data_IF_281814736100
#
_entry.id   IF_281814736100
#
_cell.length_a   1.000
_cell.length_b   1.000
_cell.length_c   1.000
_cell.angle_alpha   90.00
_cell.angle_beta   90.00
_cell.angle_gamma   90.00
#
_symmetry.space_group_name_H-M   'P 1'
#
loop_
_entity.id
_entity.type
_entity.pdbx_description
1 polymer ?
#
# COMPACT_ATOMS: atom_id res chain seq x y z
N UNK A 1 13.33 -22.56 -23.45
CA UNK A 1 13.28 -21.16 -22.62
C UNK A 1 13.86 -20.75 -21.77
N UNK A 2 14.59 -20.15 -21.86
CA UNK A 2 16.19 -19.82 -20.90
C UNK A 2 15.59 -19.54 -19.21
N UNK A 3 15.37 -19.99 -18.86
CA UNK A 3 14.78 -19.53 -17.18
C UNK A 3 14.88 -18.44 -16.63
N UNK A 4 16.24 -17.76 -16.69
CA UNK A 4 16.53 -16.25 -16.43
C UNK A 4 15.57 -15.42 -17.38
N UNK A 5 15.49 -15.24 -18.60
CA UNK A 5 14.92 -15.03 -19.35
C UNK A 5 12.87 -14.84 -18.65
N UNK A 6 12.52 -15.87 -18.41
CA UNK A 6 11.59 -16.08 -17.49
C UNK A 6 11.11 -15.40 -16.53
N UNK A 7 12.29 -15.64 -15.54
CA UNK A 7 12.24 -14.33 -14.74
C UNK A 7 12.15 -12.88 -15.08
N UNK A 8 12.88 -12.56 -15.89
CA UNK A 8 13.14 -11.13 -16.30
C UNK A 8 11.55 -10.73 -17.45
N UNK A 9 11.00 -11.02 -17.41
CA UNK A 9 9.80 -11.51 -18.17
C UNK A 9 8.35 -11.22 -17.21
N UNK A 10 8.86 -12.12 -16.05
CA UNK A 10 7.99 -12.34 -15.08
C UNK A 10 7.95 -11.04 -13.87
N UNK A 11 9.23 -10.14 -13.77
CA UNK A 11 9.55 -8.94 -13.27
C UNK A 11 9.18 -7.38 -14.01
N UNK A 12 9.19 -8.06 -15.51
CA UNK A 12 8.47 -6.53 -16.74
C UNK A 12 7.17 -6.69 -16.34
N UNK A 13 6.20 -7.58 -16.57
CA UNK A 13 5.24 -8.25 -16.48
C UNK A 13 4.78 -7.92 -15.26
N UNK A 14 5.50 -8.07 -13.84
CA UNK A 14 4.51 -7.58 -12.83
C UNK A 14 4.59 -5.97 -12.66
N UNK A 15 6.03 -5.23 -13.28
CA UNK A 15 6.01 -3.38 -13.38
C UNK A 15 4.70 -3.36 -14.17
N UNK A 16 4.65 -3.53 -15.43
CA UNK A 16 3.91 -3.54 -16.07
C UNK A 16 2.28 -3.22 -15.50
N UNK A 17 2.21 -4.42 -14.98
CA UNK A 17 0.65 -4.69 -14.63
C UNK A 17 0.26 -3.65 -13.05
N UNK A 18 1.39 -3.82 -11.98
CA UNK A 18 1.30 -3.25 -10.70
C UNK A 18 1.41 -1.57 -10.92
N UNK A 19 2.68 -1.34 -11.52
CA UNK A 19 3.10 0.09 -11.90
C UNK A 19 1.78 0.68 -12.75
N UNK A 20 1.37 -0.07 -13.72
CA UNK A 20 0.44 0.49 -14.47
C UNK A 20 -0.83 1.00 -14.24
N UNK A 21 -1.44 0.07 -13.32
CA UNK A 21 -2.75 0.06 -13.35
C UNK A 21 -2.97 0.97 -12.06
N UNK A 22 -2.18 1.90 -11.64
CA UNK A 22 -2.24 3.56 -10.93
C UNK A 22 -2.69 4.78 -12.02
N UNK A 23 -1.41 4.61 -13.30
CA UNK A 23 -1.82 5.56 -14.02
C UNK A 23 -3.07 5.25 -15.00
N UNK A 24 -3.79 4.20 -15.32
CA UNK A 24 -4.77 3.90 -15.54
C UNK A 24 -6.14 4.64 -14.95
N UNK A 25 -5.95 4.75 -13.45
CA UNK A 25 -6.35 5.38 -12.40
C UNK A 25 -6.75 7.17 -12.45
N UNK A 26 -5.14 7.60 -13.08
CA UNK A 26 -5.15 8.70 -13.05
C UNK A 26 -4.62 8.90 -11.15
N UNK A 27 -3.82 8.01 -11.17
CA UNK A 27 -2.85 7.97 -9.81
C UNK A 27 -1.31 7.76 -9.87
N UNK A 28 -0.54 8.40 -9.18
CA UNK A 28 0.83 8.44 -9.45
C UNK A 28 1.15 7.30 -9.67
N UNK A 29 1.91 6.49 -10.29
CA UNK A 29 2.65 5.71 -10.38
C UNK A 29 3.87 5.49 -9.15
N UNK A 30 3.76 3.85 -8.33
CA UNK A 30 5.52 4.14 -7.58
C UNK A 30 5.98 3.76 -7.84
N UNK A 31 7.57 4.91 -8.06
CA UNK A 31 8.77 4.29 -8.32
C UNK A 31 9.29 3.41 -7.21
N UNK A 32 8.97 3.19 -6.18
CA UNK A 32 9.33 2.45 -5.25
C UNK A 32 9.21 1.22 -5.62
N UNK A 33 7.99 0.63 -6.65
CA UNK A 33 7.30 -0.93 -6.20
C UNK A 33 8.36 -1.04 -8.06
N UNK A 34 8.73 -0.27 -8.66
CA UNK A 34 9.74 -0.34 -9.68
C UNK A 34 10.99 -0.74 -9.35
N UNK A 35 11.46 0.25 -8.84
CA UNK A 35 12.77 0.29 -7.84
C UNK A 35 12.85 -1.25 -7.18
N UNK A 36 12.08 -1.48 -6.32
CA UNK A 36 12.22 -2.40 -5.38
C UNK A 36 12.02 -3.91 -6.41
N UNK A 37 11.28 -4.20 -7.29
CA UNK A 37 11.14 -4.99 -8.35
C UNK A 37 12.44 -5.56 -8.77
N UNK A 38 13.18 -4.38 -9.97
CA UNK A 38 14.10 -4.50 -10.40
C UNK A 38 15.60 -5.50 -9.25
N UNK A 39 15.81 -4.52 -8.19
CA UNK A 39 16.72 -4.73 -7.53
C UNK A 39 16.42 -6.24 -6.85
N UNK A 40 14.89 -6.87 -6.57
CA UNK A 40 15.19 -8.01 -5.64
C UNK A 40 15.06 -9.05 -7.00
N UNK A 41 14.90 -8.67 -8.17
CA UNK A 41 15.26 -9.78 -9.60
C UNK A 41 16.77 -10.00 -9.57
N UNK A 42 17.03 -8.69 -10.13
CA UNK A 42 18.78 -8.55 -9.71
C UNK A 42 19.51 -9.56 -8.81
N UNK A 43 19.24 -9.52 -7.66
CA UNK A 43 19.69 -10.11 -6.39
C UNK A 43 19.39 -11.55 -6.66
N UNK A 44 18.05 -11.88 -7.00
CA UNK A 44 17.33 -13.60 -7.19
C UNK A 44 18.10 -14.09 -8.27
N UNK A 45 18.41 -13.50 -9.43
CA UNK A 45 19.39 -13.80 -10.36
C UNK A 45 20.51 -13.79 -9.97
N UNK A 46 21.27 -12.95 -9.13
CA UNK A 46 22.46 -13.35 -8.73
C UNK A 46 23.10 -14.51 -7.92
N UNK A 47 21.89 -14.94 -6.90
CA UNK A 47 22.19 -15.41 -6.14
C UNK A 47 22.17 -16.79 -7.03
N UNK A 48 21.01 -16.53 -7.88
CA UNK A 48 20.55 -18.27 -8.67
C UNK A 48 21.96 -18.64 -9.24
N UNK A 49 23.00 -17.40 -10.01
CA UNK A 49 23.80 -17.97 -10.31
C UNK A 49 24.98 -18.12 -9.76
N UNK A 50 25.11 -17.50 -8.82
CA UNK A 50 26.47 -18.43 -7.41
C UNK A 50 26.14 -19.58 -6.75
N UNK A 51 24.46 -19.85 -6.79
CA UNK A 51 24.15 -21.58 -5.89
C UNK A 51 24.14 -22.35 -6.76
N UNK A 52 23.89 -22.11 -7.85
CA UNK A 52 23.59 -22.70 -9.14
C UNK A 52 22.02 -23.25 -9.00
N UNK A 53 20.99 -22.45 -7.68
CA UNK A 53 19.66 -22.95 -7.47
C UNK A 53 19.15 -22.32 -9.08
N UNK A 54 18.00 -23.12 -9.23
CA UNK A 54 17.09 -22.82 -10.52
C UNK A 54 16.00 -21.83 -9.67
N UNK A 55 15.79 -21.27 -9.85
CA UNK A 55 14.18 -20.10 -9.76
C UNK A 55 13.43 -20.85 -10.26
N UNK A 56 12.20 -21.19 -9.75
CA UNK A 56 10.86 -21.55 -10.55
C UNK A 56 10.52 -19.94 -10.17
N UNK A 57 9.56 -19.55 -11.53
CA UNK A 57 9.18 -18.21 -11.80
C UNK A 57 7.70 -18.58 -10.94
N UNK A 58 6.89 -19.06 -10.62
CA UNK A 58 6.05 -19.12 -9.81
C UNK A 58 6.02 -18.66 -8.66
N UNK A 59 7.15 -19.85 -7.80
CA UNK A 59 7.69 -19.33 -6.49
C UNK A 59 8.13 -17.99 -6.63
N UNK A 60 9.37 -17.21 -7.67
CA UNK A 60 9.93 -16.29 -7.88
C UNK A 60 8.84 -14.54 -7.64
N UNK A 61 7.32 -15.31 -8.67
CA UNK A 61 6.63 -14.15 -8.87
C UNK A 61 5.84 -14.03 -7.19
N UNK A 62 5.12 -15.26 -6.68
CA UNK A 62 4.45 -15.56 -5.21
C UNK A 62 5.70 -14.65 -4.14
N UNK A 63 7.22 -14.66 -4.34
CA UNK A 63 7.44 -14.00 -3.39
C UNK A 63 7.75 -12.39 -3.56
N UNK A 64 7.83 -12.26 -5.15
CA UNK A 64 7.66 -10.62 -5.63
C UNK A 64 6.31 -10.08 -5.09
N UNK A 65 5.52 -10.71 -5.17
CA UNK A 65 4.29 -9.96 -4.48
C UNK A 65 4.11 -10.15 -3.51
N UNK A 66 4.51 -10.92 -2.42
CA UNK A 66 4.92 -10.27 -1.42
C UNK A 66 5.24 -9.61 -0.66
N UNK A 67 6.70 -9.60 -0.99
CA UNK A 67 7.43 -8.41 -0.25
C UNK A 67 7.11 -6.88 -1.14
N UNK A 68 6.45 -7.07 -2.65
CA UNK A 68 6.46 -5.71 -3.09
C UNK A 68 5.36 -5.13 -2.65
N UNK A 69 4.40 -5.58 -2.07
CA UNK A 69 2.86 -5.41 -2.01
C UNK A 69 2.42 -5.79 -0.41
N UNK A 70 3.29 -5.83 0.62
CA UNK A 70 3.68 -5.49 1.77
C UNK A 70 2.59 -4.98 2.32
N UNK A 71 2.59 -3.86 1.77
CA UNK A 71 2.23 -2.15 3.10
C UNK A 71 0.72 -2.56 2.07
N UNK A 72 0.42 -2.74 0.71
CA UNK A 72 -0.96 -3.00 0.30
C UNK A 72 -1.89 -3.65 0.78
N UNK A 73 -0.74 -5.14 1.02
CA UNK A 73 -1.86 -6.46 1.80
C UNK A 73 -1.72 -6.04 2.92
N UNK A 74 -1.47 -5.58 4.23
CA UNK A 74 -1.71 -4.89 5.34
C UNK A 74 -3.01 -4.39 5.59
N UNK A 75 -3.28 -2.97 4.10
CA UNK A 75 -3.81 -2.17 4.46
C UNK A 75 -4.77 -2.85 3.96
N UNK A 76 -4.92 -3.65 3.07
CA UNK A 76 -6.25 -4.45 2.57
C UNK A 76 -6.76 -5.40 3.44
N UNK A 77 -5.54 -6.14 4.69
CA UNK A 77 -5.78 -6.51 5.67
C UNK A 77 -6.92 -5.75 6.93
N UNK A 78 -6.47 -4.49 7.14
CA UNK A 78 -6.80 -3.79 8.12
C UNK A 78 -8.20 -3.16 7.58
N UNK A 79 -8.79 -3.42 6.32
CA UNK A 79 -9.95 -3.20 5.90
C UNK A 79 -11.03 -4.16 6.11
N UNK A 80 -10.11 -5.75 5.98
CA UNK A 80 -11.23 -6.27 6.29
C UNK A 80 -11.18 -6.89 7.67
N UNK A 81 -10.30 -6.58 8.69
CA UNK A 81 -10.67 -6.23 9.88
C UNK A 81 -11.61 -5.76 10.41
N UNK A 82 -11.45 -4.40 9.83
CA UNK A 82 -12.51 -2.99 10.28
C UNK A 82 -13.74 -3.72 9.90
N UNK A 83 -13.94 -4.26 8.74
CA UNK A 83 -15.58 -4.60 7.90
C UNK A 83 -16.05 -5.48 9.09
N UNK A 84 -15.07 -6.70 9.82
CA UNK A 84 -15.55 -7.35 10.63
C UNK A 84 -15.74 -7.26 12.14
N UNK A 85 -15.77 -5.63 12.51
CA UNK A 85 -15.38 -4.68 13.80
C UNK A 85 -13.98 -5.31 14.52
N UNK A 86 -13.05 -5.87 14.15
CA UNK A 86 -11.61 -6.27 15.12
C UNK A 86 -11.03 -4.44 15.31
N UNK A 87 -11.83 -3.85 15.22
CA UNK A 87 -11.03 -2.51 14.63
C UNK A 87 -9.89 -2.37 15.65
N UNK A 88 -9.00 -2.89 16.55
CA UNK A 88 -7.73 -2.50 17.19
C UNK A 88 -6.98 -3.53 16.37
N UNK A 89 -7.19 -4.59 15.38
CA UNK A 89 -6.04 -5.39 14.94
C UNK A 89 -6.52 -4.44 13.58
N UNK A 90 -7.08 -3.91 13.41
CA UNK A 90 -7.33 -3.01 12.19
C UNK A 90 -5.99 -1.98 11.94
N UNK A 91 -6.24 -1.38 13.12
CA UNK A 91 -5.23 0.12 13.16
C UNK A 91 -3.77 -0.45 13.76
N UNK A 92 -3.81 -1.63 13.81
CA UNK A 92 -2.33 -2.12 14.48
C UNK A 92 -1.73 -2.75 12.93
N UNK A 93 -2.89 -3.17 11.98
CA UNK A 93 -2.29 -3.95 10.66
C UNK A 93 -1.84 -2.01 9.64
N UNK A 94 -2.68 -0.97 10.14
CA UNK A 94 -2.28 -0.16 9.10
C UNK A 94 -1.12 0.85 9.86
N UNK A 95 -0.86 0.56 11.18
CA UNK A 95 0.56 1.27 11.46
C UNK A 95 1.59 0.13 11.38
N UNK A 96 1.16 -0.97 11.46
CA UNK A 96 2.59 -1.77 10.65
C UNK A 96 2.48 -1.47 8.97
N UNK A 97 1.85 -1.36 8.29
CA UNK A 97 2.04 -0.86 6.89
C UNK A 97 2.56 0.55 6.24
N UNK A 98 2.33 1.27 7.66
CA UNK A 98 3.01 2.84 7.79
C UNK A 98 4.49 2.67 8.22
N UNK A 99 5.16 1.68 9.11
CA UNK A 99 6.39 1.59 10.00
C UNK A 99 7.08 0.77 8.66
N UNK A 100 6.68 0.01 7.89
CA UNK A 100 7.46 -0.58 6.56
C UNK A 100 7.95 0.77 4.93
N UNK A 101 7.68 1.73 5.28
CA UNK A 101 8.33 2.51 4.53
C UNK A 101 7.17 2.39 3.30
N UNK A 102 6.31 2.66 2.93
CA UNK A 102 5.45 2.46 1.95
C UNK A 102 5.80 4.15 1.90
N UNK A 103 5.33 3.65 0.01
CA UNK A 103 5.61 5.71 -0.57
C UNK A 103 4.34 6.26 -0.49
N UNK A 104 5.03 7.51 -1.13
CA UNK A 104 3.79 8.33 -0.55
C UNK A 104 2.32 8.27 -0.65
N UNK A 105 2.03 7.52 -1.73
CA UNK A 105 0.23 7.04 -2.08
C UNK A 105 -0.10 6.18 -1.29
N UNK A 106 0.23 4.84 -1.10
CA UNK A 106 -0.02 4.08 0.08
C UNK A 106 0.08 4.48 1.04
N UNK A 107 0.95 5.16 1.60
CA UNK A 107 0.98 6.13 2.97
C UNK A 107 -0.53 6.57 2.91
N UNK A 108 -0.33 7.69 2.58
CA UNK A 108 -2.15 8.25 2.29
C UNK A 108 -3.15 7.37 2.77
N UNK A 109 -3.32 6.11 1.79
CA UNK A 109 -3.83 5.42 1.96
C UNK A 109 -4.35 4.93 3.29
N UNK A 110 -2.98 4.57 3.83
CA UNK A 110 -3.54 3.49 5.09
C UNK A 110 -4.07 4.82 5.67
N UNK A 111 -2.99 6.17 5.97
CA UNK A 111 -3.85 7.07 7.00
C UNK A 111 -5.11 7.17 6.75
N UNK A 112 -5.66 7.18 5.97
CA UNK A 112 -7.19 7.46 5.20
C UNK A 112 -7.79 6.51 6.30
N UNK A 113 -7.74 5.10 5.74
CA UNK A 113 -8.11 4.24 6.69
C UNK A 113 -8.18 4.01 7.82
N UNK A 114 -7.04 4.44 8.34
CA UNK A 114 -6.67 4.37 9.77
C UNK A 114 -7.84 5.73 10.76
N UNK A 115 -7.27 6.57 10.11
CA UNK A 115 -8.45 8.03 10.38
C UNK A 115 -9.74 7.77 10.02
N UNK A 116 -10.02 6.39 9.32
CA UNK A 116 -11.66 6.02 9.41
C UNK A 116 -12.02 5.00 10.61
N UNK A 117 -11.42 4.62 11.28
CA UNK A 117 -11.51 3.49 11.83
C UNK A 117 -11.25 4.32 13.44
N UNK A 118 -10.47 5.61 13.27
CA UNK A 118 -10.31 5.86 14.79
C UNK A 118 -11.78 6.77 14.77
N UNK A 119 -11.86 7.10 14.26
CA UNK A 119 -13.44 7.87 13.83
C UNK A 119 -14.88 6.61 14.30
N UNK A 120 -14.24 5.54 13.78
CA UNK A 120 -15.25 4.54 14.31
C UNK A 120 -15.40 3.97 15.53
N UNK A 121 -13.78 4.05 16.50
CA UNK A 121 -13.80 3.69 17.70
C UNK A 121 -13.87 4.58 18.64
N UNK A 122 -14.27 6.10 18.28
CA UNK A 122 -14.49 7.50 19.33
C UNK A 122 -12.90 8.14 19.25
N UNK A 123 -12.22 7.43 18.62
CA UNK A 123 -10.78 8.47 18.91
C UNK A 123 -10.63 9.88 18.10
N UNK A 124 -11.60 10.81 18.26
CA UNK A 124 -12.68 11.46 17.42
C UNK A 124 -11.13 12.67 16.70
N UNK A 125 -10.36 13.43 18.20
CA UNK A 125 -9.64 14.78 18.14
C UNK A 125 -8.08 13.96 17.04
N UNK A 126 -7.54 12.18 17.68
CA UNK A 126 -6.41 12.29 16.82
C UNK A 126 -7.01 11.77 14.84
N UNK A 127 -8.02 11.22 14.87
CA UNK A 127 -8.99 11.39 13.80
C UNK A 127 -8.81 12.33 12.97
N UNK A 128 -9.44 13.63 13.69
CA UNK A 128 -9.31 14.74 13.25
C UNK A 128 -7.57 15.43 12.95
N UNK A 129 -6.99 15.30 13.38
CA UNK A 129 -5.72 15.44 13.15
C UNK A 129 -4.67 14.93 11.98
N UNK A 130 -4.84 13.62 12.27
CA UNK A 130 -4.59 12.42 11.34
C UNK A 130 -5.33 12.88 9.62
N UNK A 131 -6.44 13.16 9.88
CA UNK A 131 -7.21 13.25 8.32
C UNK A 131 -7.23 14.87 7.97
N UNK A 132 -6.91 15.96 8.69
CA UNK A 132 -5.61 16.96 8.54
C UNK A 132 -4.69 17.11 7.82
N UNK A 133 -3.71 15.92 8.19
CA UNK A 133 -2.18 16.07 7.95
C UNK A 133 -2.36 15.35 6.58
N UNK A 134 -3.28 14.56 5.89
CA UNK A 134 -3.70 14.10 4.75
C UNK A 134 -3.89 14.80 4.30
N UNK A 135 -5.08 15.80 4.51
CA UNK A 135 -5.28 16.96 3.50
C UNK A 135 -4.56 17.89 3.04
N UNK A 136 -3.53 18.23 3.99
CA UNK A 136 -2.08 19.52 3.89
C UNK A 136 -1.19 18.92 3.37
N UNK A 137 -0.77 17.63 3.57
CA UNK A 137 -0.13 16.80 2.69
C UNK A 137 0.15 16.64 1.16
N UNK A 138 -1.30 15.90 0.83
CA UNK A 138 -1.89 15.13 0.34
C UNK A 138 -1.53 16.20 -1.16
N UNK A 139 -2.52 17.30 -0.67
CA UNK A 139 -2.95 18.71 -1.69
C UNK A 139 -2.84 18.12 -3.31
N UNK A 140 -2.70 18.50 -3.96
CA UNK A 140 -2.93 18.42 -5.57
C UNK A 140 -2.48 16.55 -5.77
N UNK A 141 -2.28 15.97 -5.18
CA UNK A 141 -1.10 14.34 -5.02
C UNK A 141 -2.36 13.71 -4.73
N UNK A 142 -3.84 13.90 -4.16
CA UNK A 142 -4.18 13.30 -3.16
C UNK A 142 -5.44 13.01 -4.10
N UNK A 143 -5.75 12.20 -4.72
CA UNK A 143 -6.52 11.53 -5.78
C UNK A 143 -8.55 11.80 -4.95
N UNK A 144 -8.83 12.64 -6.10
CA UNK A 144 -10.39 12.91 -5.61
C UNK A 144 -11.30 12.15 -4.85
N UNK A 145 -11.05 10.75 -5.12
CA UNK A 145 -11.73 9.25 -4.17
C UNK A 145 -11.18 9.75 -2.99
N UNK A 146 -9.56 9.53 -2.52
CA UNK A 146 -9.39 9.76 -1.21
C UNK A 146 -9.47 11.02 -0.28
N UNK A 147 -9.29 12.23 -1.37
CA UNK A 147 -9.43 13.90 -0.66
C UNK A 147 -11.32 13.46 -0.11
N UNK A 148 -12.36 13.00 -0.82
CA UNK A 148 -13.67 13.20 -0.69
C UNK A 148 -14.10 12.12 0.55
N UNK A 149 -13.47 10.64 0.91
CA UNK A 149 -13.05 10.13 2.25
C UNK A 149 -12.58 10.62 3.13
N UNK A 150 -11.70 11.62 3.04
CA UNK A 150 -11.29 12.10 4.20
C UNK A 150 -12.14 13.34 4.53
N UNK A 151 -12.93 14.29 3.57
CA UNK A 151 -13.67 15.30 3.89
C UNK A 151 -15.07 14.76 4.91
N UNK A 152 -15.33 13.32 4.33
CA UNK A 152 -16.38 12.51 4.93
C UNK A 152 -15.86 12.28 6.32
N UNK A 153 -14.95 11.72 6.65
CA UNK A 153 -14.56 11.01 7.78
C UNK A 153 -14.49 12.57 8.81
N UNK A 154 -13.87 13.54 8.36
CA UNK A 154 -13.69 14.96 9.18
C UNK A 154 -14.96 15.40 9.62
N UNK A 155 -16.09 15.13 8.59
CA UNK A 155 -17.35 16.05 8.98
C UNK A 155 -17.60 15.00 9.92
N UNK A 156 -17.94 13.53 9.97
CA UNK A 156 -18.24 12.67 10.86
C UNK A 156 -17.90 12.54 12.45
N UNK A 157 -16.02 13.10 12.26
CA UNK A 157 -15.37 13.30 13.33
C UNK A 157 -16.04 14.14 14.45
N UNK A 158 -16.27 15.70 12.98
CA UNK A 158 -16.22 17.00 13.73
C UNK A 158 -17.86 17.35 14.41
N UNK A 159 -19.21 16.40 13.48
CA UNK A 159 -20.32 16.44 13.88
C UNK A 159 -20.24 15.41 14.98
N UNK A 160 -19.62 14.03 15.73
CA UNK A 160 -19.49 13.76 16.86
C UNK A 160 -18.72 14.28 17.79
N UNK A 161 -17.98 15.47 17.63
CA UNK A 161 -16.91 16.26 18.77
C UNK A 161 -17.93 16.89 18.98
N UNK A 162 -19.74 17.45 18.63
CA UNK A 162 -20.32 18.50 18.95
C UNK A 162 -19.37 19.77 18.00
N UNK A 163 -18.65 20.34 17.28
CA UNK A 163 -18.19 20.77 16.11
C UNK A 163 -19.02 21.09 14.96
#
# INVERSE_FOLDING_TARGET
MNPLMLILLVALLFILIFGGLPVLRKEEPSLQLAVEVLVLTGLSIGASLLTGLRLDPIFFLLFLYLVIMRCRVLVDLGNLLSSRGHNQLALSAYRLAMRLGPDFPIRLIALISYGAVLVRVGALEEAIHILEEVLKKGGKRLHPKHESACHYNLGVAYMRLGR
#
